data_IF_441769923401
#
_entry.id   IF_441769923401
#
_cell.length_a   1.000
_cell.length_b   1.000
_cell.length_c   1.000
_cell.angle_alpha   90.00
_cell.angle_beta   90.00
_cell.angle_gamma   90.00
#
_symmetry.space_group_name_H-M   'P 1'
#
loop_
_entity.id
_entity.type
_entity.pdbx_description
1 polymer ?
#
# COMPACT_ATOMS: atom_id res chain seq x y z
N UNK A 1 -35.29 20.55 6.31
CA UNK A 1 -34.27 20.71 5.26
C UNK A 1 -33.22 19.81 5.87
N UNK A 2 -32.81 18.56 6.11
CA UNK A 2 -32.01 17.65 6.90
C UNK A 2 -30.77 18.02 5.49
N UNK A 3 -29.37 18.40 5.80
CA UNK A 3 -28.65 18.13 5.39
C UNK A 3 -27.90 16.63 5.67
N UNK A 4 -27.82 15.92 4.86
CA UNK A 4 -27.21 14.54 4.99
C UNK A 4 -25.38 15.02 5.57
N UNK A 5 -25.12 14.13 6.24
CA UNK A 5 -23.48 14.43 6.51
C UNK A 5 -22.87 13.66 5.04
N UNK A 6 -21.64 14.63 5.06
CA UNK A 6 -20.72 14.31 3.41
C UNK A 6 -20.72 12.42 3.49
N UNK A 7 -21.49 11.96 2.98
CA UNK A 7 -20.95 10.88 2.72
C UNK A 7 -19.24 10.30 2.62
N UNK A 8 -18.88 9.83 3.31
CA UNK A 8 -17.28 9.70 2.99
C UNK A 8 -16.91 9.42 1.59
N UNK A 9 -16.15 9.95 0.62
CA UNK A 9 -16.25 9.79 -0.96
C UNK A 9 -14.94 8.72 -1.32
N UNK A 10 -14.58 8.38 -0.31
CA UNK A 10 -14.19 6.94 -0.08
C UNK A 10 -14.53 6.07 0.94
N UNK A 11 -15.20 4.72 0.25
CA UNK A 11 -15.50 3.51 0.69
C UNK A 11 -14.67 3.06 0.36
N UNK A 12 -14.61 1.68 1.88
CA UNK A 12 -14.17 0.56 1.60
C UNK A 12 -14.77 -0.46 2.19
N UNK A 13 -14.68 -1.69 1.85
CA UNK A 13 -15.00 -2.94 2.36
C UNK A 13 -13.81 -3.92 2.51
N UNK A 14 -14.19 -5.24 3.13
CA UNK A 14 -13.08 -6.01 3.22
C UNK A 14 -14.49 -7.41 3.52
N UNK A 15 -13.56 -8.85 2.42
CA UNK A 15 -14.37 -9.89 2.30
C UNK A 15 -13.35 -10.60 3.07
N UNK A 16 -13.74 -11.43 3.73
CA UNK A 16 -12.84 -12.73 4.02
C UNK A 16 -12.74 -14.03 3.13
N UNK A 17 -12.48 -14.02 2.10
CA UNK A 17 -12.49 -15.13 0.72
C UNK A 17 -12.15 -16.81 1.17
N UNK A 18 -11.60 -17.31 2.18
CA UNK A 18 -11.18 -18.38 2.88
C UNK A 18 -9.78 -18.03 4.15
N UNK A 19 -9.27 -18.75 4.97
CA UNK A 19 -9.18 -18.86 6.30
C UNK A 19 -7.40 -17.95 6.05
N UNK A 20 -7.25 -17.31 4.97
CA UNK A 20 -5.64 -16.53 5.23
C UNK A 20 -5.42 -15.54 3.76
N UNK A 21 -7.07 -15.28 3.37
CA UNK A 21 -7.53 -14.39 2.22
C UNK A 21 -8.71 -13.78 2.65
N UNK A 22 -8.30 -12.22 1.95
CA UNK A 22 -8.73 -11.19 2.38
C UNK A 22 -8.67 -10.41 1.08
N UNK A 23 -10.18 -10.45 0.80
CA UNK A 23 -10.13 -9.18 -0.63
C UNK A 23 -10.67 -8.00 0.67
N UNK A 24 -10.24 -6.82 -0.60
CA UNK A 24 -11.01 -5.99 -0.14
C UNK A 24 -10.71 -4.47 -1.13
N UNK A 25 -12.18 -3.77 -1.44
CA UNK A 25 -12.47 -3.05 -2.46
C UNK A 25 -12.24 -1.27 -1.77
N UNK A 26 -12.27 -0.72 -2.16
CA UNK A 26 -11.24 0.72 -1.90
C UNK A 26 -12.13 1.56 -3.44
N UNK A 27 -13.81 2.25 -2.99
CA UNK A 27 -13.22 3.40 -4.27
C UNK A 27 -13.59 4.92 -3.54
N UNK A 28 -13.14 5.47 -4.37
CA UNK A 28 -12.30 6.78 -3.86
C UNK A 28 -13.10 7.83 -5.38
N UNK A 29 -14.33 8.73 -5.06
CA UNK A 29 -15.01 9.17 -5.72
C UNK A 29 -14.67 11.29 -5.54
N UNK A 30 -13.36 11.30 -4.69
CA UNK A 30 -12.81 11.94 -4.01
C UNK A 30 -12.50 13.33 -5.64
N UNK A 31 -12.22 12.69 -6.38
CA UNK A 31 -11.85 13.32 -8.38
C UNK A 31 -13.26 13.53 -8.43
N UNK A 32 -13.78 14.57 -9.26
CA UNK A 32 -14.81 14.37 -9.68
C UNK A 32 -15.31 14.26 -10.97
N UNK A 33 -14.31 14.12 -11.64
CA UNK A 33 -14.03 13.53 -13.27
C UNK A 33 -13.52 12.18 -13.29
N UNK A 34 -12.97 11.82 -12.39
CA UNK A 34 -12.09 10.14 -12.22
C UNK A 34 -12.48 9.77 -11.21
N UNK A 35 -13.23 8.48 -11.00
CA UNK A 35 -13.20 7.49 -10.20
C UNK A 35 -12.39 6.29 -9.68
N UNK A 36 -11.86 6.63 -9.08
CA UNK A 36 -10.72 5.56 -8.38
C UNK A 36 -10.98 4.15 -8.04
N UNK A 37 -10.52 2.79 -8.21
CA UNK A 37 -11.32 1.82 -7.71
C UNK A 37 -9.52 1.16 -7.09
N UNK A 38 -9.29 0.57 -5.93
CA UNK A 38 -8.36 -0.44 -6.14
C UNK A 38 -9.20 -1.45 -4.99
N UNK A 39 -8.89 -2.66 -5.86
CA UNK A 39 -9.49 -4.14 -5.55
C UNK A 39 -8.20 -4.71 -5.44
N UNK A 40 -8.33 -5.00 -4.19
CA UNK A 40 -6.95 -6.02 -4.19
C UNK A 40 -7.13 -7.28 -3.36
N UNK A 41 -6.89 -8.73 -3.82
CA UNK A 41 -6.54 -10.00 -2.90
C UNK A 41 -5.37 -10.21 -2.42
N UNK A 42 -5.00 -10.20 -0.95
CA UNK A 42 -4.40 -10.62 -0.09
C UNK A 42 -4.29 -12.24 0.54
N UNK A 43 -3.03 -12.48 0.01
CA UNK A 43 -3.14 -13.57 0.72
C UNK A 43 -1.42 -13.97 1.48
N UNK A 44 -1.79 -14.61 2.82
CA UNK A 44 -0.95 -15.14 3.75
C UNK A 44 -0.74 -16.41 4.02
N UNK A 45 0.85 -16.61 3.65
CA UNK A 45 1.36 -17.85 4.14
C UNK A 45 2.26 -18.18 5.11
N UNK A 46 1.26 -18.58 6.12
CA UNK A 46 2.40 -18.58 7.63
C UNK A 46 3.75 -19.14 7.09
N UNK A 47 4.72 -19.45 8.14
CA UNK A 47 6.04 -19.92 8.69
C UNK A 47 5.50 -21.11 8.52
N UNK A 48 5.89 -22.01 8.04
CA UNK A 48 5.94 -23.69 7.87
C UNK A 48 6.88 -24.20 8.78
N UNK A 49 7.17 -25.17 9.15
CA UNK A 49 7.76 -25.54 10.61
C UNK A 49 8.99 -25.58 10.40
N UNK A 50 9.99 -25.58 8.97
CA UNK A 50 10.74 -25.32 8.59
C UNK A 50 11.47 -24.35 8.05
N UNK A 51 10.80 -23.44 7.94
CA UNK A 51 10.93 -21.81 7.29
C UNK A 51 10.32 -20.86 8.31
N UNK A 52 11.19 -20.17 9.46
CA UNK A 52 10.73 -19.00 9.98
C UNK A 52 10.24 -17.92 9.24
N UNK A 53 10.15 -17.71 8.32
CA UNK A 53 9.25 -17.26 7.40
C UNK A 53 7.95 -16.67 7.29
N UNK A 54 7.15 -15.94 7.11
CA UNK A 54 5.90 -15.13 7.33
C UNK A 54 6.10 -14.15 5.89
N UNK A 55 4.97 -14.99 4.55
CA UNK A 55 4.67 -14.14 3.46
C UNK A 55 3.42 -13.86 3.28
N UNK A 56 3.53 -12.25 3.08
CA UNK A 56 2.09 -11.62 2.45
C UNK A 56 2.15 -11.70 0.83
N UNK A 57 1.28 -12.03 0.16
CA UNK A 57 0.93 -11.48 -1.78
C UNK A 57 -0.01 -10.87 -1.49
N UNK A 58 -0.11 -9.90 -2.42
CA UNK A 58 -1.36 -8.95 -2.92
C UNK A 58 -1.24 -8.81 -4.61
N UNK A 59 -2.57 -9.21 -4.91
CA UNK A 59 -2.54 -8.85 -6.50
C UNK A 59 -3.74 -7.93 -6.51
N UNK A 60 -3.67 -6.89 -7.32
CA UNK A 60 -4.94 -6.33 -8.09
C UNK A 60 -5.52 -6.88 -8.94
N UNK A 61 -7.09 -6.88 -8.64
CA UNK A 61 -7.87 -7.31 -9.40
C UNK A 61 -8.78 -6.18 -10.35
N UNK A 62 -8.20 -6.83 -11.80
CA UNK A 62 -7.78 -5.49 -12.81
C UNK A 62 -9.75 -5.56 -13.03
N UNK A 63 -9.83 -6.49 -13.50
CA UNK A 63 -11.71 -6.72 -13.88
C UNK A 63 -12.59 -7.23 -12.54
N UNK A 64 -13.32 -6.26 -11.67
CA UNK A 64 -14.21 -7.34 -10.94
C UNK A 64 -15.57 -6.88 -11.54
N UNK A 65 -16.29 -8.12 -11.26
CA UNK A 65 -17.73 -7.80 -11.82
C UNK A 65 -18.31 -7.36 -10.48
N UNK A 66 -18.23 -6.70 -9.06
CA UNK A 66 -18.80 -6.10 -8.38
C UNK A 66 -18.44 -4.49 -8.22
N UNK A 67 -16.97 -4.62 -9.62
CA UNK A 67 -16.96 -2.62 -9.80
C UNK A 67 -16.44 -2.70 -11.41
N UNK A 68 -18.01 -3.03 -11.91
CA UNK A 68 -17.85 -2.65 -13.68
C UNK A 68 -16.77 -1.75 -13.87
N UNK A 69 -16.54 -1.87 -15.01
CA UNK A 69 -15.38 -0.81 -15.68
C UNK A 69 -16.20 0.54 -16.32
N UNK A 70 -16.04 1.53 -15.80
CA UNK A 70 -16.72 2.64 -16.39
C UNK A 70 -15.89 3.50 -17.29
N UNK A 71 -16.03 4.31 -18.60
CA UNK A 71 -14.88 5.39 -19.00
C UNK A 71 -14.48 6.53 -18.26
N UNK A 72 -15.01 6.48 -16.79
CA UNK A 72 -14.85 7.72 -16.18
C UNK A 72 -13.96 7.01 -14.72
N UNK A 73 -13.48 5.91 -14.86
CA UNK A 73 -12.99 5.04 -14.05
C UNK A 73 -11.24 4.55 -13.80
N UNK A 74 -10.92 4.12 -13.32
CA UNK A 74 -9.68 3.85 -13.30
C UNK A 74 -9.50 2.83 -12.46
N UNK A 75 -8.81 1.41 -12.36
CA UNK A 75 -8.42 0.65 -10.85
C UNK A 75 -6.60 0.31 -11.06
N UNK A 76 -6.88 0.79 -9.54
CA UNK A 76 -5.26 0.77 -9.36
C UNK A 76 -4.54 -1.15 -9.54
N UNK A 77 -3.82 -1.28 -10.73
CA UNK A 77 -3.33 -2.19 -11.21
C UNK A 77 -1.14 -2.43 -10.03
N UNK A 78 -1.31 -3.12 -9.46
CA UNK A 78 -0.01 -3.41 -8.40
C UNK A 78 -0.30 -4.92 -8.19
N UNK A 79 1.10 -5.08 -7.80
CA UNK A 79 1.23 -6.20 -6.94
C UNK A 79 2.06 -5.71 -5.54
N UNK A 80 2.38 -6.78 -4.48
CA UNK A 80 3.07 -6.85 -3.36
C UNK A 80 3.73 -7.88 -3.00
N UNK A 81 5.02 -8.01 -2.75
CA UNK A 81 5.12 -9.10 -1.79
C UNK A 81 5.69 -7.95 -0.69
N UNK A 82 5.39 -8.63 0.61
CA UNK A 82 5.95 -8.50 1.70
C UNK A 82 6.25 -9.88 2.73
N UNK A 83 7.32 -9.96 3.42
CA UNK A 83 8.00 -11.02 3.96
C UNK A 83 8.63 -10.27 5.42
N UNK A 84 8.24 -11.55 6.08
CA UNK A 84 9.40 -11.09 7.60
C UNK A 84 9.49 -12.75 7.59
N UNK A 85 11.15 -12.46 7.56
CA UNK A 85 12.07 -14.04 8.14
C UNK A 85 12.93 -13.60 9.53
N UNK A 86 13.60 -14.59 10.05
CA UNK A 86 14.15 -14.74 11.20
C UNK A 86 15.83 -14.54 10.25
N UNK A 87 16.39 -13.79 11.41
CA UNK A 87 17.79 -13.79 10.65
C UNK A 87 18.53 -14.54 11.41
N UNK A 88 18.84 -15.98 10.46
CA UNK A 88 19.67 -17.22 10.94
C UNK A 88 21.37 -16.77 11.43
N UNK A 89 21.73 -15.68 11.32
CA UNK A 89 22.82 -15.48 11.90
C UNK A 89 22.72 -14.06 13.35
N UNK A 90 21.65 -13.51 13.37
CA UNK A 90 21.55 -12.86 14.79
C UNK A 90 19.93 -13.30 15.22
N UNK A 91 20.42 -13.63 16.77
CA UNK A 91 19.44 -13.87 17.38
C UNK A 91 18.24 -12.77 17.73
N UNK A 92 17.38 -12.74 17.64
CA UNK A 92 16.23 -12.08 17.88
C UNK A 92 15.96 -11.24 17.15
N UNK A 93 16.76 -11.25 16.00
CA UNK A 93 16.56 -10.29 14.69
C UNK A 93 16.04 -10.81 13.39
N UNK A 94 14.88 -9.77 13.07
CA UNK A 94 14.52 -10.45 11.64
C UNK A 94 14.80 -9.57 10.54
N UNK A 95 14.61 -9.91 8.96
CA UNK A 95 14.53 -9.42 7.77
C UNK A 95 13.49 -9.19 7.34
N UNK A 96 12.72 -8.14 7.32
CA UNK A 96 11.78 -7.11 6.83
C UNK A 96 11.99 -7.02 5.03
N UNK A 97 11.38 -7.93 4.45
CA UNK A 97 11.10 -7.36 2.95
C UNK A 97 9.96 -6.55 2.27
N UNK A 98 9.95 -5.85 1.60
CA UNK A 98 8.76 -5.30 0.89
C UNK A 98 8.93 -4.64 -0.70
N UNK A 99 8.45 -5.60 -1.72
CA UNK A 99 8.58 -5.80 -2.99
C UNK A 99 7.22 -4.80 -3.51
N UNK A 100 7.27 -4.15 -4.08
CA UNK A 100 6.04 -3.36 -4.38
C UNK A 100 5.88 -2.86 -6.26
N UNK A 101 5.45 -3.52 -6.68
CA UNK A 101 4.78 -3.16 -8.34
C UNK A 101 4.00 -2.61 -8.33
N UNK A 102 3.39 -1.34 -8.90
CA UNK A 102 2.58 -0.46 -9.38
C UNK A 102 2.83 0.39 -10.93
N UNK A 103 2.00 0.18 -11.59
CA UNK A 103 1.34 0.74 -12.78
C UNK A 103 1.05 1.90 -12.42
N UNK A 104 1.65 2.60 -12.79
CA UNK A 104 1.25 4.38 -12.78
C UNK A 104 0.65 5.46 -14.05
N UNK A 105 -0.68 4.87 -14.50
CA UNK A 105 -1.22 5.67 -15.62
C UNK A 105 -0.51 6.75 -15.79
N UNK A 106 -0.33 7.12 -16.99
CA UNK A 106 -0.10 9.22 -17.19
C UNK A 106 -1.35 8.93 -17.36
N UNK A 107 -1.88 10.05 -16.53
CA UNK A 107 -2.89 10.71 -16.90
C UNK A 107 -2.86 11.54 -18.59
N UNK A 108 -3.75 10.73 -19.03
CA UNK A 108 -4.13 11.03 -20.93
C UNK A 108 -2.86 11.67 -21.67
N UNK A 109 -2.84 11.01 -22.41
CA UNK A 109 -1.64 10.91 -24.34
C UNK A 109 -1.78 12.34 -24.47
N UNK A 110 -0.98 13.59 -23.64
CA UNK A 110 -0.38 14.57 -24.58
C UNK A 110 0.50 15.22 -23.85
N UNK A 111 1.67 15.33 -24.02
CA UNK A 111 2.91 16.03 -24.12
C UNK A 111 3.59 15.13 -22.56
N UNK A 112 4.52 14.21 -22.66
CA UNK A 112 5.97 14.91 -22.42
C UNK A 112 6.51 13.96 -22.87
N UNK A 113 7.85 14.23 -23.57
CA UNK A 113 9.25 12.87 -24.16
C UNK A 113 10.23 13.79 -23.77
N UNK A 114 10.05 13.93 -22.48
CA UNK A 114 11.11 14.53 -21.83
C UNK A 114 11.74 13.37 -20.15
N UNK A 115 12.51 12.79 -20.46
CA UNK A 115 13.43 12.30 -19.15
C UNK A 115 13.06 12.60 -17.27
N UNK A 116 12.95 13.77 -17.72
CA UNK A 116 12.09 14.55 -16.21
C UNK A 116 11.72 14.22 -15.86
N UNK A 117 10.36 13.97 -16.43
CA UNK A 117 9.15 13.39 -15.15
C UNK A 117 9.80 12.40 -14.85
N UNK A 118 10.06 11.23 -15.36
CA UNK A 118 11.16 10.13 -15.13
C UNK A 118 11.49 9.76 -13.63
N UNK A 119 12.50 10.88 -14.05
CA UNK A 119 13.76 11.77 -13.06
C UNK A 119 12.95 12.02 -11.80
N UNK A 120 11.93 12.67 -11.80
CA UNK A 120 11.04 13.55 -11.24
C UNK A 120 10.20 12.45 -9.96
N UNK A 121 9.57 11.54 -10.55
CA UNK A 121 8.69 10.20 -10.14
C UNK A 121 10.09 9.23 -9.72
N UNK A 122 11.25 9.36 -9.77
CA UNK A 122 12.25 8.51 -9.23
C UNK A 122 12.81 9.15 -8.30
N UNK A 123 13.15 10.42 -8.18
CA UNK A 123 13.45 11.11 -6.57
C UNK A 123 12.48 11.00 -5.65
N UNK A 124 10.91 11.14 -6.10
CA UNK A 124 10.06 11.16 -4.97
C UNK A 124 10.07 9.67 -5.02
N UNK A 125 10.37 8.82 -5.07
CA UNK A 125 10.75 6.98 -5.10
C UNK A 125 12.15 6.81 -4.02
N UNK A 126 12.91 8.21 -4.36
CA UNK A 126 14.11 8.35 -3.35
C UNK A 126 13.89 7.79 -1.73
N UNK A 127 14.93 6.94 -1.16
CA UNK A 127 14.88 5.89 0.16
C UNK A 127 15.09 7.40 0.77
N UNK A 128 14.43 7.77 2.34
CA UNK A 128 14.95 8.81 3.36
C UNK A 128 15.09 7.45 4.18
N UNK A 129 16.43 8.10 4.57
CA UNK A 129 16.91 7.37 5.95
C UNK A 129 16.09 8.20 7.34
N UNK A 130 15.82 7.84 7.89
CA UNK A 130 14.97 8.20 9.27
C UNK A 130 15.41 6.97 10.38
N UNK A 131 15.62 7.70 11.77
CA UNK A 131 15.67 6.89 13.14
C UNK A 131 14.47 6.15 13.73
N UNK A 132 14.59 4.59 13.80
CA UNK A 132 13.30 4.05 14.25
C UNK A 132 14.13 2.56 13.86
N UNK A 133 12.88 1.54 13.93
CA UNK A 133 13.44 -0.08 13.93
C UNK A 133 13.05 -0.54 12.28
N UNK A 134 12.62 0.40 11.03
CA UNK A 134 12.03 -0.12 9.78
C UNK A 134 13.15 0.48 9.11
N UNK A 135 13.85 -0.08 8.02
CA UNK A 135 14.57 -0.09 7.25
C UNK A 135 14.13 1.24 6.15
N UNK A 136 14.72 2.14 5.93
CA UNK A 136 14.94 3.44 5.12
C UNK A 136 13.39 2.95 4.37
N UNK A 137 12.60 4.26 4.29
CA UNK A 137 11.39 4.49 3.05
C UNK A 137 11.12 4.39 2.37
N UNK A 138 11.04 4.68 1.15
CA UNK A 138 10.23 5.71 0.14
C UNK A 138 9.93 6.79 0.39
N UNK A 139 9.92 7.94 0.36
CA UNK A 139 10.34 8.91 0.88
C UNK A 139 8.77 9.79 0.06
N UNK A 140 8.15 9.01 -0.93
CA UNK A 140 6.65 9.11 -1.05
C UNK A 140 5.78 8.72 0.18
N UNK A 141 6.14 7.53 1.12
CA UNK A 141 5.68 7.28 2.29
C UNK A 141 5.30 8.68 3.08
N UNK A 142 6.75 9.38 3.21
CA UNK A 142 6.32 10.63 3.51
C UNK A 142 5.85 12.14 3.03
N UNK A 143 5.57 11.69 1.93
CA UNK A 143 5.20 13.34 1.00
C UNK A 143 3.76 13.29 1.23
N UNK A 144 3.50 14.72 1.61
CA UNK A 144 2.11 14.77 2.21
C UNK A 144 1.41 14.98 0.80
N UNK A 145 -0.17 13.58 1.20
CA UNK A 145 -0.50 13.62 -0.63
C UNK A 145 -1.60 14.43 -0.91
N UNK A 146 -1.90 16.14 0.04
CA UNK A 146 -2.61 16.90 -0.03
C UNK A 146 -2.27 17.47 -1.09
N UNK A 147 -1.07 17.51 -1.22
CA UNK A 147 0.02 18.28 -1.98
C UNK A 147 0.36 17.80 -3.66
N UNK A 148 0.20 16.26 -3.66
CA UNK A 148 0.01 15.63 -5.02
C UNK A 148 -1.30 16.27 -5.49
N UNK A 149 -1.39 16.14 -6.91
CA UNK A 149 -2.23 16.51 -8.10
C UNK A 149 -3.23 15.25 -7.26
N UNK A 150 -4.43 15.29 -7.87
CA UNK A 150 -5.58 13.89 -7.78
C UNK A 150 -5.29 13.36 -8.73
N UNK A 151 -4.58 12.66 -9.05
CA UNK A 151 -3.93 11.46 -9.54
C UNK A 151 -3.70 9.84 -8.75
N UNK A 152 -3.20 9.16 -10.05
CA UNK A 152 -3.29 7.66 -9.10
C UNK A 152 -2.60 7.80 -8.26
N UNK A 153 -1.06 8.34 -8.11
CA UNK A 153 0.39 8.78 -7.32
C UNK A 153 -0.30 9.00 -6.29
N UNK A 154 -1.47 10.44 -5.89
CA UNK A 154 -1.52 10.67 -4.82
C UNK A 154 -2.67 9.28 -3.80
N UNK A 155 -3.46 8.87 -4.82
CA UNK A 155 -3.68 7.68 -4.16
C UNK A 155 -2.67 6.27 -3.46
N UNK A 156 -1.97 5.95 -4.31
CA UNK A 156 -0.85 5.26 -3.76
C UNK A 156 -0.46 5.65 -2.57
N UNK A 157 0.15 7.07 -2.44
CA UNK A 157 0.97 7.88 -1.53
C UNK A 157 0.10 7.48 -0.04
N UNK A 158 -1.05 7.92 -0.15
CA UNK A 158 -2.39 8.12 0.86
C UNK A 158 -2.34 6.23 1.31
N UNK A 159 -2.49 5.70 0.54
CA UNK A 159 -2.34 4.13 0.68
C UNK A 159 -1.15 3.27 1.11
N UNK A 160 0.07 3.68 0.73
CA UNK A 160 1.16 3.85 1.10
C UNK A 160 1.29 4.22 2.78
N UNK A 161 1.39 5.73 2.88
CA UNK A 161 1.03 6.15 3.93
C UNK A 161 0.39 5.56 5.48
N UNK A 162 -0.82 4.91 5.12
CA UNK A 162 -1.47 3.90 5.71
C UNK A 162 -0.99 3.32 6.08
N UNK A 163 -0.53 2.35 4.94
CA UNK A 163 0.05 0.87 5.10
C UNK A 163 1.73 1.37 6.26
N UNK A 164 2.30 2.56 6.72
CA UNK A 164 3.68 2.43 6.91
C UNK A 164 3.16 2.62 8.25
N UNK A 165 2.16 3.32 8.59
CA UNK A 165 2.04 3.78 9.99
C UNK A 165 1.04 2.29 10.86
N UNK A 166 0.72 1.79 10.02
CA UNK A 166 0.01 0.67 10.55
C UNK A 166 1.56 -0.46 11.10
N UNK A 167 2.21 -0.66 10.12
CA UNK A 167 3.33 -2.01 10.21
C UNK A 167 4.10 -1.34 11.49
N UNK A 168 4.64 0.31 10.99
CA UNK A 168 5.51 0.63 12.67
C UNK A 168 4.63 0.68 13.59
N UNK A 169 3.48 0.76 13.97
CA UNK A 169 2.57 1.16 14.62
C UNK A 169 2.74 -0.51 15.48
N UNK A 170 2.68 -1.65 14.43
CA UNK A 170 2.75 -3.00 15.06
C UNK A 170 4.06 -3.62 15.53
N UNK A 171 4.69 -3.24 14.42
CA UNK A 171 6.47 -3.60 14.93
C UNK A 171 7.12 -2.74 16.51
N UNK A 172 6.50 -2.04 16.47
CA UNK A 172 6.67 -0.93 17.52
C UNK A 172 6.11 -1.62 19.13
N UNK A 173 5.03 -1.65 18.63
CA UNK A 173 4.13 -2.73 19.62
C UNK A 173 4.68 -3.89 20.25
N UNK A 174 5.11 -4.82 19.09
CA UNK A 174 5.51 -6.24 19.89
C UNK A 174 6.83 -6.16 19.71
N UNK A 175 8.08 -5.17 19.30
CA UNK A 175 9.21 -4.59 20.18
C UNK A 175 9.42 -4.47 21.78
N UNK A 176 8.40 -3.26 22.11
CA UNK A 176 8.04 -3.20 23.11
C UNK A 176 7.50 -4.17 24.15
N UNK A 177 6.44 -5.00 24.01
CA UNK A 177 6.55 -6.07 24.61
C UNK A 177 7.41 -7.45 24.74
N UNK A 178 8.37 -7.48 23.98
CA UNK A 178 9.34 -8.37 23.72
C UNK A 178 10.50 -7.77 24.83
N UNK A 179 10.85 -6.65 24.37
CA UNK A 179 11.85 -5.82 25.84
C UNK A 179 11.37 -5.69 27.25
N UNK A 180 10.27 -5.67 27.43
CA UNK A 180 9.39 -5.53 28.59
C UNK A 180 9.49 -7.12 29.39
N UNK A 181 9.22 -8.25 28.86
CA UNK A 181 9.12 -9.37 29.10
C UNK A 181 10.33 -10.16 29.41
N UNK A 182 11.63 -9.23 28.58
CA UNK A 182 12.87 -10.04 28.56
C UNK A 182 14.33 -8.71 29.81
N UNK A 183 12.95 -8.13 30.67
CA UNK A 183 13.53 -7.61 32.25
C UNK A 183 12.60 -7.55 33.04
#
# INVERSE_FOLDING_TARGET
>A
MYLRPPLSRVMKEFEVLGARTVYSRITDARNPTKRWHQNLIRKHYPSADNEQRDVFIARAVLEDALTPYTPHSSVENKWVWMQVAADPHVPNSCQFTLLVQLQLEGDDAAAVEDGSEVTFKMNQLGVVDRPGFLPSTPSMLHLDPSRLPPSHLRLFVEGGNRMHVAVTTAINAVVHRYTTRSS
#
